data_IF_794182346913
#
_entry.id   IF_794182346913
#
_cell.length_a   1.000
_cell.length_b   1.000
_cell.length_c   1.000
_cell.angle_alpha   90.00
_cell.angle_beta   90.00
_cell.angle_gamma   90.00
#
_symmetry.space_group_name_H-M   'P 1'
#
loop_
_entity.id
_entity.type
_entity.pdbx_description
1 polymer ?
#
# COMPACT_ATOMS: atom_id res chain seq x y z
N UNK A 1 -55.37 -1.59 -3.75
CA UNK A 1 -54.91 -2.26 -3.35
C UNK A 1 -53.34 -2.81 -4.24
N UNK A 2 -53.98 -2.52 -5.54
CA UNK A 2 -52.85 -3.54 -6.28
C UNK A 2 -51.77 -2.04 -6.32
N UNK A 3 -52.09 -0.90 -6.38
CA UNK A 3 -50.94 0.26 -6.45
C UNK A 3 -50.09 0.35 -5.12
N UNK A 4 -50.32 0.10 -4.41
CA UNK A 4 -50.17 0.03 -3.00
C UNK A 4 -48.56 -1.05 -2.98
N UNK A 5 -48.93 -2.41 -3.42
CA UNK A 5 -48.24 -3.51 -3.73
C UNK A 5 -47.13 -3.38 -4.54
N UNK A 6 -47.06 -2.18 -5.63
CA UNK A 6 -45.97 -1.52 -6.02
C UNK A 6 -44.82 -1.03 -6.02
N UNK A 7 -45.42 0.01 -4.79
CA UNK A 7 -44.12 0.72 -4.03
C UNK A 7 -43.84 0.24 -3.41
N UNK A 8 -43.60 -0.67 -2.64
CA UNK A 8 -42.59 -1.56 -1.50
C UNK A 8 -41.86 -2.25 -2.70
N UNK A 9 -42.57 -2.66 -3.64
CA UNK A 9 -40.88 -3.44 -4.48
C UNK A 9 -39.58 -2.15 -4.96
N UNK A 10 -39.87 -0.89 -4.79
CA UNK A 10 -39.00 0.12 -5.09
C UNK A 10 -38.24 0.56 -4.10
N UNK A 11 -38.06 0.01 -2.98
CA UNK A 11 -37.67 0.12 -1.62
C UNK A 11 -36.38 -0.50 -0.90
N UNK A 12 -36.09 -1.80 -2.16
CA UNK A 12 -35.50 -2.83 -1.79
C UNK A 12 -33.75 -2.34 -2.49
N UNK A 13 -33.55 -1.50 -3.74
CA UNK A 13 -32.09 -0.90 -4.06
C UNK A 13 -31.01 -0.13 -3.68
N UNK A 14 -31.45 0.16 -2.21
CA UNK A 14 -30.29 0.85 -1.84
C UNK A 14 -29.14 0.26 -1.53
N UNK A 15 -28.34 -0.25 -2.93
CA UNK A 15 -27.11 -0.75 -2.52
C UNK A 15 -26.40 0.44 -1.48
N UNK A 16 -26.35 -0.44 -0.65
CA UNK A 16 -25.27 0.39 0.10
C UNK A 16 -23.83 0.37 -0.75
N UNK A 17 -23.34 1.33 -1.61
CA UNK A 17 -22.05 1.26 -1.48
C UNK A 17 -21.33 1.67 -0.70
N UNK A 18 -20.64 0.21 -0.32
CA UNK A 18 -19.77 0.18 0.80
C UNK A 18 -18.95 1.04 0.42
N UNK A 19 -18.42 2.62 0.59
CA UNK A 19 -16.96 3.31 0.28
C UNK A 19 -16.01 2.58 1.34
N UNK A 20 -15.15 1.77 0.53
CA UNK A 20 -14.16 1.21 1.18
C UNK A 20 -12.96 2.56 1.82
N UNK A 21 -13.36 2.43 2.88
CA UNK A 21 -11.85 3.99 3.88
C UNK A 21 -10.77 3.05 3.73
N UNK A 22 -9.77 3.56 3.07
CA UNK A 22 -8.58 3.41 3.28
C UNK A 22 -7.77 2.98 4.91
N UNK A 23 -7.75 2.85 5.24
CA UNK A 23 -7.09 2.49 6.81
C UNK A 23 -5.40 2.91 6.33
N UNK A 24 -5.24 4.07 6.90
CA UNK A 24 -4.00 4.04 6.17
C UNK A 24 -2.93 3.97 7.58
N UNK A 25 -3.05 3.06 8.72
CA UNK A 25 -2.26 2.44 9.27
C UNK A 25 -1.76 1.28 8.96
N UNK A 26 -2.55 0.50 8.23
CA UNK A 26 -2.22 -0.60 7.56
C UNK A 26 -1.15 -0.79 6.59
N UNK A 27 -0.57 1.07 5.94
CA UNK A 27 0.64 1.29 5.57
C UNK A 27 1.79 0.75 6.17
N UNK A 28 1.61 0.73 7.20
CA UNK A 28 3.32 0.40 8.38
C UNK A 28 3.31 -1.06 8.23
N UNK A 29 4.54 -1.06 8.40
CA UNK A 29 5.61 -2.41 8.20
C UNK A 29 5.81 -2.64 6.33
N UNK A 30 6.57 -4.27 6.15
CA UNK A 30 7.22 -4.47 5.12
C UNK A 30 6.51 -4.80 3.81
N UNK A 31 6.60 -4.43 2.39
CA UNK A 31 6.18 -4.41 1.51
C UNK A 31 7.13 -5.11 0.46
N UNK A 32 6.47 -6.36 -0.13
CA UNK A 32 7.20 -6.82 -1.29
C UNK A 32 6.48 -6.23 -2.88
N UNK A 33 7.52 -5.47 -3.70
CA UNK A 33 6.73 -5.47 -4.84
C UNK A 33 6.39 -6.66 -5.44
N UNK A 34 5.33 -6.94 -5.83
CA UNK A 34 4.82 -8.35 -6.76
C UNK A 34 4.90 -8.28 -8.37
N UNK A 35 4.45 -6.42 -8.72
CA UNK A 35 4.74 -6.43 -10.14
C UNK A 35 3.93 -5.15 -10.65
N UNK A 36 4.39 -4.45 -11.70
CA UNK A 36 4.56 -3.07 -11.77
C UNK A 36 3.94 -3.02 -12.85
N UNK A 37 2.59 -2.73 -13.39
CA UNK A 37 1.92 -2.31 -14.75
C UNK A 37 1.87 -1.22 -15.14
N UNK A 38 2.65 -0.89 -16.48
CA UNK A 38 2.59 0.12 -17.26
C UNK A 38 2.05 0.39 -18.79
N UNK A 39 1.03 0.96 -19.04
CA UNK A 39 -0.08 0.74 -20.36
C UNK A 39 -0.67 -0.70 -20.17
N UNK A 40 0.19 -1.82 -21.13
CA UNK A 40 -0.30 -2.76 -21.61
C UNK A 40 0.83 -3.75 -20.92
N UNK A 41 1.72 -3.82 -20.50
CA UNK A 41 2.70 -4.27 -20.07
C UNK A 41 2.88 -4.48 -18.50
N UNK A 42 3.16 -5.57 -18.65
CA UNK A 42 3.55 -6.17 -16.81
C UNK A 42 4.82 -6.89 -16.23
N UNK A 43 5.71 -5.61 -15.70
CA UNK A 43 7.17 -5.87 -15.17
C UNK A 43 6.82 -6.70 -13.80
N UNK A 44 7.95 -8.38 -13.61
CA UNK A 44 8.22 -8.74 -12.31
C UNK A 44 9.47 -8.29 -12.27
N UNK A 45 9.46 -8.22 -11.17
CA UNK A 45 10.91 -8.31 -10.20
C UNK A 45 11.38 -9.57 -10.61
N UNK A 46 12.68 -9.62 -11.25
CA UNK A 46 14.03 -10.20 -11.51
C UNK A 46 14.89 -10.48 -10.52
N UNK A 47 15.00 -11.52 -9.65
CA UNK A 47 16.30 -11.91 -9.04
C UNK A 47 16.02 -12.71 -7.73
N UNK A 48 16.74 -13.38 -6.93
CA UNK A 48 17.02 -14.32 -5.86
C UNK A 48 17.06 -13.50 -4.66
N UNK A 49 17.00 -12.55 -4.48
CA UNK A 49 17.03 -11.41 -3.20
C UNK A 49 16.07 -10.22 -3.43
N UNK A 50 14.59 -10.56 -2.72
CA UNK A 50 13.76 -9.52 -3.25
C UNK A 50 14.54 -8.00 -1.90
N UNK A 51 14.36 -7.00 -2.73
CA UNK A 51 14.29 -5.87 -1.87
C UNK A 51 12.69 -5.43 -1.22
N UNK A 52 12.62 -5.34 0.10
CA UNK A 52 11.31 -4.79 0.46
C UNK A 52 10.88 -3.21 0.75
N UNK A 53 10.02 -2.86 0.54
CA UNK A 53 9.76 -1.20 1.84
C UNK A 53 9.15 -1.68 2.27
N UNK A 54 9.77 -0.86 3.51
CA UNK A 54 9.28 -0.59 4.79
C UNK A 54 9.05 0.54 5.28
N UNK A 55 7.97 0.67 5.05
CA UNK A 55 6.92 1.35 6.00
C UNK A 55 6.62 1.86 7.29
N UNK A 56 7.48 3.10 7.57
CA UNK A 56 7.33 3.40 9.24
C UNK A 56 6.38 4.74 9.43
N UNK A 57 5.19 4.21 9.72
CA UNK A 57 3.93 5.88 9.94
C UNK A 57 3.65 6.25 11.01
N UNK A 58 3.99 7.14 11.44
CA UNK A 58 3.75 8.05 11.97
C UNK A 58 2.72 9.15 11.72
N UNK A 59 1.25 9.06 11.54
CA UNK A 59 0.74 9.80 10.83
C UNK A 59 0.18 11.82 11.33
N UNK A 60 0.58 12.03 10.46
CA UNK A 60 0.49 12.31 9.01
C UNK A 60 1.85 11.48 8.23
N UNK A 61 3.12 11.78 8.98
CA UNK A 61 4.46 11.67 9.02
C UNK A 61 5.30 10.21 9.16
N UNK A 62 6.00 10.12 8.14
CA UNK A 62 6.61 8.68 8.44
C UNK A 62 8.11 8.76 7.07
N UNK A 63 8.87 7.22 6.85
CA UNK A 63 9.85 7.14 6.72
C UNK A 63 10.08 5.21 6.03
N UNK A 64 10.18 5.77 4.43
CA UNK A 64 10.48 4.48 4.03
C UNK A 64 11.76 4.21 3.70
N UNK A 65 11.96 3.11 4.01
CA UNK A 65 13.59 2.72 4.05
C UNK A 65 12.96 1.19 2.76
N UNK A 66 14.79 1.49 2.42
CA UNK A 66 14.63 -0.39 1.31
C UNK A 66 15.76 -1.08 2.41
N UNK A 67 15.01 -2.45 1.78
CA UNK A 67 15.45 -3.61 3.08
C UNK A 67 15.70 -4.78 2.75
N UNK A 68 16.91 -5.26 2.64
CA UNK A 68 16.85 -6.64 2.50
C UNK A 68 17.09 -7.48 3.45
N UNK A 69 15.99 -8.73 3.62
CA UNK A 69 15.89 -10.09 4.41
C UNK A 69 16.51 -10.86 4.50
N UNK A 70 17.76 -11.28 4.96
CA UNK A 70 18.72 -12.49 4.48
C UNK A 70 18.06 -13.38 6.16
N UNK A 71 18.71 -15.20 6.05
CA UNK A 71 18.02 -16.01 6.71
C UNK A 71 18.37 -15.69 8.18
N UNK A 72 19.72 -14.42 8.93
CA UNK A 72 19.64 -14.53 10.17
C UNK A 72 19.59 -12.99 10.59
N UNK A 73 18.84 -11.87 9.68
CA UNK A 73 19.22 -10.54 9.53
C UNK A 73 18.54 -9.83 8.56
N UNK A 74 17.97 -8.37 9.05
CA UNK A 74 17.81 -7.43 8.14
C UNK A 74 18.55 -6.72 8.12
N UNK A 75 19.14 -5.93 7.02
CA UNK A 75 19.41 -5.27 6.38
C UNK A 75 19.02 -4.26 5.86
N UNK A 76 19.26 -2.89 6.75
CA UNK A 76 18.40 -1.65 5.75
C UNK A 76 19.20 -1.00 4.78
N UNK A 77 19.03 -0.75 3.86
CA UNK A 77 20.15 0.55 2.84
C UNK A 77 19.98 1.66 3.06
N UNK A 78 21.36 2.14 3.88
CA UNK A 78 21.38 3.51 4.03
C UNK A 78 21.18 4.93 3.06
N UNK A 79 21.31 3.70 1.96
CA UNK A 79 21.44 4.61 0.40
C UNK A 79 20.08 5.31 -0.19
N UNK A 80 18.80 4.55 0.47
CA UNK A 80 17.47 4.48 0.02
C UNK A 80 16.20 4.90 1.06
N UNK A 81 16.83 5.53 1.87
CA UNK A 81 15.52 6.57 2.72
C UNK A 81 14.94 7.93 2.43
N UNK A 82 13.88 7.88 2.16
CA UNK A 82 13.16 8.51 1.80
C UNK A 82 11.90 8.73 3.17
N UNK A 83 11.83 10.33 3.67
CA UNK A 83 10.86 10.75 4.27
C UNK A 83 9.64 10.85 3.13
N UNK A 84 8.36 10.59 4.25
CA UNK A 84 6.99 10.81 3.96
C UNK A 84 6.12 11.50 4.09
N UNK A 85 5.07 12.03 3.93
CA UNK A 85 4.23 12.93 4.48
C UNK A 85 3.17 11.92 3.88
N UNK A 86 1.54 11.44 4.38
CA UNK A 86 0.55 11.52 3.77
C UNK A 86 -0.38 12.60 3.75
N UNK A 87 -1.11 13.16 2.38
CA UNK A 87 -1.71 13.56 2.02
C UNK A 87 -3.14 13.54 1.44
N UNK A 88 -4.40 14.04 2.34
CA UNK A 88 -5.67 13.33 1.36
C UNK A 88 -6.33 14.71 0.78
N UNK A 89 -6.06 14.13 -0.71
CA UNK A 89 -6.84 15.24 -1.46
C UNK A 89 -8.40 14.76 -2.31
N UNK A 90 -9.16 15.34 -2.00
CA UNK A 90 -10.67 14.87 -2.81
C UNK A 90 -10.73 13.47 -2.53
N UNK A 91 -11.16 12.88 -1.55
CA UNK A 91 -11.06 11.71 -0.67
C UNK A 91 -10.05 10.69 -1.49
N UNK A 92 -9.15 10.77 -1.91
CA UNK A 92 -7.79 10.18 -2.19
C UNK A 92 -6.59 10.24 -1.32
N UNK A 93 -5.95 9.29 -1.31
CA UNK A 93 -4.61 9.33 0.15
C UNK A 93 -3.75 9.81 -0.96
N UNK A 94 -2.47 10.24 -0.98
CA UNK A 94 -1.27 10.49 -1.40
C UNK A 94 -0.22 10.01 -0.67
N UNK A 95 0.81 9.68 -0.76
CA UNK A 95 2.54 9.61 -0.31
C UNK A 95 3.46 10.41 -0.81
N UNK A 96 3.44 11.27 0.01
CA UNK A 96 4.25 12.39 -1.20
C UNK A 96 5.58 12.15 -0.19
N UNK A 97 6.60 11.62 -1.03
CA UNK A 97 7.82 11.68 -0.69
C UNK A 97 9.23 12.46 -0.98
N UNK A 98 10.33 12.69 0.05
CA UNK A 98 11.46 13.65 -0.11
C UNK A 98 12.28 12.97 0.66
N UNK A 99 13.36 12.42 -0.89
CA UNK A 99 14.69 12.46 -0.29
C UNK A 99 15.98 13.66 -0.29
N UNK A 100 16.98 12.90 -0.04
CA UNK A 100 18.32 14.49 -0.45
C UNK A 100 17.66 14.51 -1.36
N UNK A 101 17.75 13.90 -2.72
CA UNK A 101 17.98 14.35 -4.42
C UNK A 101 16.78 14.47 -4.83
N UNK A 102 15.26 13.94 -4.37
CA UNK A 102 14.53 14.05 -5.12
C UNK A 102 13.02 14.29 -4.37
N UNK A 103 11.59 14.79 -4.90
CA UNK A 103 10.19 14.85 -4.31
C UNK A 103 10.00 14.36 -5.51
N UNK A 104 8.94 13.31 -4.59
CA UNK A 104 7.84 12.43 -5.72
C UNK A 104 6.60 11.82 -4.54
N UNK A 105 5.58 11.98 -5.66
CA UNK A 105 4.36 11.71 -5.28
C UNK A 105 3.56 10.45 -5.58
N UNK A 106 2.75 9.41 -4.72
CA UNK A 106 2.27 7.94 -5.10
C UNK A 106 1.22 8.03 -4.74
N UNK A 107 -0.01 8.36 -5.50
CA UNK A 107 -2.00 7.54 -5.26
C UNK A 107 -1.46 6.61 -4.74
N UNK A 108 -2.58 5.79 -3.30
CA UNK A 108 -3.04 4.94 -2.91
C UNK A 108 -3.95 4.77 -3.19
N UNK A 109 -4.02 3.96 -4.20
CA UNK A 109 -4.90 2.97 -5.09
C UNK A 109 -6.28 1.92 -4.18
N UNK A 110 -5.11 1.17 -3.64
CA UNK A 110 -5.87 0.19 -2.49
C UNK A 110 -4.27 -0.14 -1.66
N UNK A 111 -5.27 -0.18 -0.43
CA UNK A 111 -4.53 -0.86 0.82
C UNK A 111 -5.75 -1.19 2.14
N UNK A 112 -5.13 -3.28 2.27
CA UNK A 112 -5.50 -3.53 3.39
C UNK A 112 -4.25 -4.20 3.87
N UNK A 113 -4.18 -5.29 4.55
CA UNK A 113 -3.58 -6.25 5.64
C UNK A 113 -2.49 -7.15 4.39
N UNK A 114 -3.06 -7.28 3.33
CA UNK A 114 -2.12 -8.15 2.25
C UNK A 114 -1.46 -7.90 0.85
N UNK A 115 -2.60 -6.32 0.22
CA UNK A 115 -2.30 -5.81 -0.58
C UNK A 115 -1.79 -4.52 -0.55
N UNK A 116 -1.04 -3.79 -0.99
CA UNK A 116 -0.66 -1.98 -1.50
C UNK A 116 -0.32 -1.83 -3.10
N UNK A 117 -1.71 -0.67 -3.53
CA UNK A 117 -1.07 -0.56 -4.81
C UNK A 117 -1.08 1.20 -4.73
N UNK A 118 0.10 1.34 -5.61
CA UNK A 118 0.21 2.37 -5.10
C UNK A 118 0.23 3.37 -7.35
N UNK A 119 -0.01 4.25 -7.33
CA UNK A 119 -0.27 4.75 -8.76
C UNK A 119 1.27 5.86 -8.95
N UNK A 120 2.19 6.01 -10.14
CA UNK A 120 2.52 6.92 -9.97
C UNK A 120 2.81 7.43 -11.63
N UNK A 121 3.01 8.42 -12.56
CA UNK A 121 3.19 8.21 -13.72
C UNK A 121 2.89 7.47 -14.58
N UNK A 122 1.28 6.75 -14.78
CA UNK A 122 0.72 5.94 -15.46
C UNK A 122 0.85 4.49 -15.27
N UNK A 123 1.98 4.53 -13.72
CA UNK A 123 2.47 3.06 -13.50
C UNK A 123 2.16 2.85 -12.46
N UNK A 124 0.98 1.47 -12.53
CA UNK A 124 0.70 1.08 -11.06
C UNK A 124 2.06 0.08 -10.81
N UNK A 125 1.77 0.01 -9.15
CA UNK A 125 3.08 -0.78 -8.22
C UNK A 125 2.30 -1.55 -7.45
N UNK A 126 2.12 -2.91 -7.77
CA UNK A 126 1.28 -3.51 -7.11
C UNK A 126 2.58 -4.10 -5.57
N UNK A 127 2.00 -4.49 -4.46
CA UNK A 127 2.71 -4.79 -3.37
C UNK A 127 2.12 -6.24 -2.78
N UNK A 128 2.56 -7.03 -2.07
CA UNK A 128 2.41 -7.76 -1.04
C UNK A 128 2.62 -8.15 -0.20
N UNK A 129 2.14 -8.42 1.01
CA UNK A 129 2.88 -8.48 2.47
C UNK A 129 3.65 -9.83 2.17
N UNK A 130 5.19 -9.68 2.90
CA UNK A 130 6.39 -10.77 2.37
C UNK A 130 5.76 -12.01 3.36
N UNK A 131 5.89 -13.26 3.00
CA UNK A 131 5.28 -14.16 3.69
C UNK A 131 6.10 -14.40 4.74
N UNK A 132 7.48 -14.05 4.73
CA UNK A 132 8.12 -13.50 6.04
C UNK A 132 7.58 -13.22 7.59
N UNK A 133 6.78 -12.31 7.12
CA UNK A 133 5.98 -11.67 8.68
C UNK A 133 5.78 -12.30 10.14
N UNK A 134 5.27 -13.68 9.97
CA UNK A 134 5.92 -14.68 10.88
C UNK A 134 7.35 -14.40 11.52
N UNK A 135 8.06 -14.55 10.60
CA UNK A 135 9.24 -15.00 11.10
C UNK A 135 10.19 -13.15 11.56
N UNK A 136 9.27 -12.48 11.22
CA UNK A 136 10.07 -10.70 11.59
C UNK A 136 9.62 -10.49 13.28
N UNK A 137 8.14 -11.19 13.70
CA UNK A 137 7.46 -10.82 14.89
C UNK A 137 8.14 -12.22 16.02
N UNK A 138 8.52 -13.08 15.49
CA UNK A 138 8.93 -14.26 16.76
C UNK A 138 10.26 -13.32 17.37
N UNK A 139 11.53 -12.73 16.47
CA UNK A 139 12.48 -12.25 16.44
C UNK A 139 12.29 -11.08 18.09
N UNK A 140 10.51 -10.14 17.84
CA UNK A 140 10.44 -9.26 19.17
C UNK A 140 10.14 -9.70 20.62
N UNK A 141 9.67 -11.01 20.42
CA UNK A 141 9.26 -11.88 21.72
C UNK A 141 10.31 -12.03 22.13
N UNK A 142 11.82 -12.12 22.09
CA UNK A 142 12.69 -12.32 23.12
C UNK A 142 13.53 -11.63 23.84
#
# INVERSE_FOLDING_TARGET
>A
MKILLICFSFLLFFNCISSHSIEIEKLNGYWEIDHINQRKERFEPKGNSPLYDHYFLEYPNGILNKVEIRLDRIIYSSKDIANFKIERLDKKYYIRFKSRWSEWSKQIKHLDSHKLVLEHNKRTFHYKRPDLYEFINDERGK
#
